data_IF_855667210827
#
_entry.id   IF_855667210827
#
_cell.length_a   1.000
_cell.length_b   1.000
_cell.length_c   1.000
_cell.angle_alpha   90.00
_cell.angle_beta   90.00
_cell.angle_gamma   90.00
#
_symmetry.space_group_name_H-M   'P 1'
#
loop_
_entity.id
_entity.type
_entity.pdbx_description
1 polymer ?
#
# COMPACT_ATOMS: atom_id res chain seq x y z
N UNK A 1 65.35 -5.91 -7.59
CA UNK A 1 64.45 -4.39 -8.37
C UNK A 1 62.93 -5.18 -9.12
N UNK A 2 63.46 -6.89 -10.04
CA UNK A 2 62.53 -7.12 -10.03
C UNK A 2 61.19 -7.63 -9.44
N UNK A 3 61.31 -8.00 -8.34
CA UNK A 3 60.51 -8.45 -7.25
C UNK A 3 59.70 -7.25 -6.83
N UNK A 4 60.77 -6.33 -6.79
CA UNK A 4 59.86 -5.13 -5.73
C UNK A 4 58.36 -4.81 -6.78
N UNK A 5 59.37 -4.30 -8.15
CA UNK A 5 58.03 -3.96 -8.97
C UNK A 5 56.85 -4.93 -9.06
N UNK A 6 57.51 -6.24 -9.25
CA UNK A 6 55.97 -7.52 -9.30
C UNK A 6 55.39 -7.15 -8.05
N UNK A 7 55.43 -7.44 -6.79
CA UNK A 7 55.16 -7.05 -5.80
C UNK A 7 54.27 -5.45 -5.61
N UNK A 8 55.05 -4.70 -6.10
CA UNK A 8 53.89 -3.35 -6.07
C UNK A 8 52.92 -3.24 -7.18
N UNK A 9 53.58 -4.06 -8.25
CA UNK A 9 51.88 -3.92 -9.23
C UNK A 9 50.91 -4.93 -8.91
N UNK A 10 51.49 -6.45 -8.29
CA UNK A 10 50.45 -6.88 -7.72
C UNK A 10 49.41 -6.53 -6.64
N UNK A 11 49.53 -5.50 -5.58
CA UNK A 11 49.34 -4.73 -4.98
C UNK A 11 48.40 -3.91 -5.84
N UNK A 12 48.77 -3.14 -6.35
CA UNK A 12 48.00 -2.12 -6.81
C UNK A 12 47.18 -2.65 -7.66
N UNK A 13 47.32 -3.80 -8.49
CA UNK A 13 46.13 -4.82 -9.16
C UNK A 13 44.92 -5.28 -8.60
N UNK A 14 45.15 -5.30 -7.12
CA UNK A 14 44.45 -6.01 -6.01
C UNK A 14 43.36 -5.07 -5.64
N UNK A 15 44.56 -3.50 -5.09
CA UNK A 15 43.66 -2.68 -4.88
C UNK A 15 42.53 -2.09 -5.72
N UNK A 16 42.98 -1.72 -7.13
CA UNK A 16 42.15 -1.93 -8.22
C UNK A 16 40.92 -2.82 -8.30
N UNK A 17 41.10 -3.98 -7.93
CA UNK A 17 40.18 -4.99 -8.38
C UNK A 17 39.54 -4.95 -6.93
N UNK A 18 39.55 -4.66 -5.70
CA UNK A 18 38.53 -3.98 -4.72
C UNK A 18 38.06 -2.98 -5.19
N UNK A 19 38.28 -1.78 -5.39
CA UNK A 19 37.47 -0.80 -5.96
C UNK A 19 36.60 -0.66 -6.97
N UNK A 20 36.34 -2.17 -7.56
CA UNK A 20 35.56 -1.98 -8.69
C UNK A 20 34.60 -2.94 -8.34
N UNK A 21 34.82 -3.90 -7.65
CA UNK A 21 34.10 -4.84 -6.92
C UNK A 21 33.33 -3.79 -5.73
N UNK A 22 33.72 -2.82 -4.89
CA UNK A 22 33.03 -2.28 -4.10
C UNK A 22 32.12 -1.49 -5.04
N UNK A 23 32.54 -0.55 -5.80
CA UNK A 23 31.85 0.62 -6.61
C UNK A 23 30.61 -0.76 -7.09
N UNK A 24 30.73 -1.47 -7.94
CA UNK A 24 29.79 -2.79 -8.60
C UNK A 24 29.00 -3.20 -7.27
N UNK A 25 29.16 -3.49 -6.33
CA UNK A 25 27.95 -3.47 -5.35
C UNK A 25 27.68 -2.35 -4.68
N UNK A 26 28.29 -1.26 -4.64
CA UNK A 26 27.61 0.05 -4.31
C UNK A 26 26.57 0.08 -5.36
N UNK A 27 26.86 0.32 -6.60
CA UNK A 27 25.75 0.26 -7.50
C UNK A 27 24.52 -0.75 -7.54
N UNK A 28 24.74 -1.72 -7.60
CA UNK A 28 24.08 -3.06 -7.06
C UNK A 28 23.21 -2.79 -6.19
N UNK A 29 23.27 -2.38 -4.88
CA UNK A 29 22.52 -2.34 -3.64
C UNK A 29 22.28 -0.15 -4.08
N UNK A 30 21.94 0.20 -4.60
CA UNK A 30 21.38 1.45 -4.86
C UNK A 30 19.83 0.85 -5.84
N UNK A 31 20.49 0.18 -6.90
CA UNK A 31 19.25 -0.71 -7.52
C UNK A 31 18.74 -1.30 -6.77
N UNK A 32 18.86 -2.24 -6.29
CA UNK A 32 17.89 -3.07 -5.19
C UNK A 32 17.04 -2.44 -4.60
N UNK A 33 17.76 -1.13 -3.56
CA UNK A 33 16.92 -0.30 -2.95
C UNK A 33 15.96 0.67 -3.80
N UNK A 34 16.38 0.78 -4.65
CA UNK A 34 15.06 1.42 -5.94
C UNK A 34 14.09 0.51 -6.15
N UNK A 35 14.46 -0.63 -6.80
CA UNK A 35 13.27 -2.01 -6.53
C UNK A 35 12.44 -1.97 -5.32
N UNK A 36 13.12 -2.14 -3.93
CA UNK A 36 12.22 -2.64 -2.75
C UNK A 36 11.07 -1.16 -2.74
N UNK A 37 11.87 -0.26 -2.81
CA UNK A 37 10.83 1.40 -3.17
C UNK A 37 9.81 0.85 -4.53
N UNK A 38 10.08 0.94 -5.06
CA UNK A 38 9.14 0.96 -6.19
C UNK A 38 7.90 0.10 -6.07
N UNK A 39 8.17 -1.52 -5.63
CA UNK A 39 7.92 -2.54 -4.71
C UNK A 39 6.80 -2.57 -3.74
N UNK A 40 7.25 -1.75 -2.42
CA UNK A 40 6.93 -1.10 -1.65
C UNK A 40 5.32 0.00 -2.26
N UNK A 41 5.64 0.64 -2.99
CA UNK A 41 4.79 1.76 -3.83
C UNK A 41 3.29 1.14 -4.46
N UNK A 42 3.98 0.22 -5.39
CA UNK A 42 3.16 -1.13 -6.01
C UNK A 42 2.30 -1.87 -5.03
N UNK A 43 2.75 -2.24 -4.02
CA UNK A 43 1.63 -2.54 -3.17
C UNK A 43 0.89 -1.65 -2.28
N UNK A 44 1.02 -0.53 -2.05
CA UNK A 44 0.05 0.45 -1.80
C UNK A 44 -0.76 0.87 -2.50
N UNK A 45 -0.70 0.74 -4.20
CA UNK A 45 -1.20 0.77 -5.01
C UNK A 45 -2.50 -0.15 -5.13
N UNK A 46 -1.89 -1.44 -5.02
CA UNK A 46 -2.92 -2.27 -5.03
C UNK A 46 -3.79 -2.47 -4.00
N UNK A 47 -3.32 -2.13 -2.40
CA UNK A 47 -3.95 -2.49 -1.50
C UNK A 47 -5.38 -1.48 -1.30
N UNK A 48 -4.77 0.17 -1.81
CA UNK A 48 -5.94 1.34 -2.56
C UNK A 48 -6.89 0.43 -3.83
N UNK A 49 -6.46 -0.22 -4.73
CA UNK A 49 -7.46 -0.29 -5.40
C UNK A 49 -8.33 -1.63 -5.11
N UNK A 50 -7.91 -2.52 -4.24
CA UNK A 50 -8.58 -3.53 -3.52
C UNK A 50 -9.67 -3.01 -2.76
N UNK A 51 -9.77 -1.91 -1.74
CA UNK A 51 -10.37 -1.46 -1.27
C UNK A 51 -11.57 -0.82 -1.88
N UNK A 52 -11.02 -0.03 -2.80
CA UNK A 52 -12.16 0.77 -4.03
C UNK A 52 -12.80 -0.43 -5.31
N UNK A 53 -12.52 -1.89 -4.93
CA UNK A 53 -13.10 -2.81 -5.30
C UNK A 53 -14.62 -3.23 -4.71
N UNK A 54 -13.80 -3.41 -3.18
CA UNK A 54 -14.60 -4.03 -2.56
C UNK A 54 -15.45 -2.91 -1.96
N UNK A 55 -15.48 -1.69 -1.18
CA UNK A 55 -16.31 -0.78 -1.79
C UNK A 55 -17.55 -1.05 -2.81
N UNK A 56 -17.43 -0.72 -4.14
CA UNK A 56 -18.15 -1.09 -5.37
C UNK A 56 -18.55 -2.27 -4.90
N UNK A 57 -18.49 -3.59 -4.77
CA UNK A 57 -19.04 -4.67 -5.01
C UNK A 57 -20.21 -4.42 -3.35
N UNK A 58 -19.69 -3.83 -2.34
CA UNK A 58 -20.42 -3.47 -0.99
C UNK A 58 -21.79 -3.04 -1.63
N UNK A 59 -21.58 -1.82 -2.73
CA UNK A 59 -23.12 -0.75 -3.24
C UNK A 59 -23.65 -1.85 -3.70
N UNK A 60 -22.88 -2.49 -4.97
CA UNK A 60 -23.56 -3.19 -5.66
C UNK A 60 -24.18 -4.51 -4.85
N UNK A 61 -23.85 -5.03 -3.72
CA UNK A 61 -24.96 -6.05 -3.08
C UNK A 61 -25.91 -5.44 -2.09
N UNK A 62 -25.99 -3.64 -1.86
CA UNK A 62 -26.27 -3.40 -1.18
C UNK A 62 -27.87 -3.27 -2.15
N UNK A 63 -27.46 -2.67 -3.57
CA UNK A 63 -28.63 -2.07 -4.59
C UNK A 63 -29.15 -3.43 -4.74
N UNK A 64 -28.71 -4.53 -5.00
CA UNK A 64 -29.53 -5.69 -5.36
C UNK A 64 -30.12 -6.28 -3.97
N UNK A 65 -29.60 -5.89 -3.00
CA UNK A 65 -30.75 -6.26 -2.03
C UNK A 65 -32.03 -6.06 -1.90
N UNK A 66 -32.95 -7.18 -1.46
CA UNK A 66 -34.27 -7.12 -2.27
C UNK A 66 -35.03 -6.06 -0.98
N UNK A 67 -34.73 -6.30 0.27
CA UNK A 67 -35.29 -5.31 1.25
C UNK A 67 -34.94 -3.72 1.07
N UNK A 68 -33.54 -3.44 0.36
CA UNK A 68 -33.24 -2.06 0.10
C UNK A 68 -34.30 -1.51 -1.05
N UNK A 69 -34.47 -2.72 -1.92
CA UNK A 69 -35.17 -2.64 -3.62
C UNK A 69 -36.54 -2.23 -2.67
N UNK A 70 -37.22 -2.81 -1.64
CA UNK A 70 -39.07 -2.81 -1.60
C UNK A 70 -38.47 -1.52 -0.07
N UNK A 71 -37.92 -0.83 0.25
CA UNK A 71 -37.44 0.30 0.68
C UNK A 71 -38.53 1.84 0.36
N UNK A 72 -39.14 1.81 1.18
CA UNK A 72 -40.32 3.21 0.80
C UNK A 72 -39.86 4.50 1.20
N UNK A 73 -39.84 6.00 0.60
CA UNK A 73 -39.10 6.98 1.28
C UNK A 73 -40.39 7.20 2.22
N UNK A 74 -39.81 7.33 3.66
CA UNK A 74 -40.90 7.78 4.76
C UNK A 74 -41.02 9.30 4.36
N UNK A 75 -41.82 9.76 4.04
CA UNK A 75 -42.23 11.10 3.86
C UNK A 75 -42.57 12.47 5.35
N UNK A 76 -42.59 11.55 6.73
CA UNK A 76 -42.91 11.92 7.43
C UNK A 76 -41.63 11.39 8.67
N UNK A 77 -40.48 12.03 8.60
CA UNK A 77 -39.50 11.25 9.32
C UNK A 77 -39.96 12.55 11.15
N UNK A 78 -40.04 11.71 11.89
CA UNK A 78 -40.29 12.21 13.32
C UNK A 78 -38.75 11.74 13.82
N UNK A 79 -38.58 13.27 14.30
CA UNK A 79 -36.87 13.60 14.96
C UNK A 79 -37.56 13.06 16.81
N UNK A 80 -37.11 12.04 17.16
CA UNK A 80 -37.13 12.30 18.54
C UNK A 80 -36.02 13.31 19.70
N UNK A 81 -36.65 13.92 20.28
CA UNK A 81 -35.81 14.71 20.86
C UNK A 81 -34.61 14.00 22.54
N UNK A 82 -33.69 14.23 22.71
CA UNK A 82 -32.59 13.07 23.79
C UNK A 82 -33.43 12.59 24.76
N UNK A 83 -34.42 13.75 25.47
CA UNK A 83 -35.04 13.14 26.19
C UNK A 83 -35.89 12.37 26.12
N UNK A 84 -36.46 12.12 25.30
CA UNK A 84 -37.97 11.04 24.51
C UNK A 84 -37.29 9.25 24.16
N UNK A 85 -37.87 8.45 24.30
CA UNK A 85 -37.93 7.11 23.91
C UNK A 85 -38.86 6.91 22.61
N UNK A 86 -38.70 5.63 22.08
CA UNK A 86 -39.38 5.72 20.84
C UNK A 86 -40.61 4.49 21.21
N UNK A 87 -40.58 4.14 22.63
CA UNK A 87 -41.34 3.55 23.11
C UNK A 87 -42.84 4.03 23.07
N UNK A 88 -42.55 5.59 24.13
CA UNK A 88 -43.53 6.17 24.05
C UNK A 88 -44.71 7.16 23.40
N UNK A 89 -44.33 6.86 21.99
CA UNK A 89 -45.19 7.60 20.93
C UNK A 89 -46.13 6.60 19.93
N UNK A 90 -46.37 5.37 20.95
CA UNK A 90 -46.97 4.43 20.04
C UNK A 90 -48.87 3.93 20.32
N UNK A 91 -49.37 4.75 20.96
CA UNK A 91 -50.70 4.29 21.64
C UNK A 91 -51.46 5.87 21.42
N UNK A 92 -52.27 6.22 20.47
CA UNK A 92 -53.38 7.07 20.45
C UNK A 92 -53.67 6.81 18.55
#
# INVERSE_FOLDING_TARGET
MLLMVSIGSLILLLALLILFHQNANATKGYQLRTLERERSRLLLDEEVLKMQIAEAQALEHLENDNIIQSMIPNKKTQYTRDDSTVATIGWE
#
